data_IF_894157817393
#
_entry.id   IF_894157817393
#
_cell.length_a   1.000
_cell.length_b   1.000
_cell.length_c   1.000
_cell.angle_alpha   90.00
_cell.angle_beta   90.00
_cell.angle_gamma   90.00
#
_symmetry.space_group_name_H-M   'P 1'
#
loop_
_entity.id
_entity.type
_entity.pdbx_description
1 polymer ?
#
# COMPACT_ATOMS: atom_id res chain seq x y z
N UNK A 1 28.08 -13.21 25.32
CA UNK A 1 27.38 -14.10 24.38
C UNK A 1 25.99 -13.66 24.44
N UNK A 2 25.48 -11.81 23.93
CA UNK A 2 24.20 -11.74 24.29
C UNK A 2 23.77 -12.03 23.02
N UNK A 3 22.75 -13.09 22.87
CA UNK A 3 21.22 -12.66 21.76
C UNK A 3 20.92 -11.91 22.66
N UNK A 4 20.70 -10.93 21.77
CA UNK A 4 19.33 -9.90 21.38
C UNK A 4 18.33 -10.81 20.96
N UNK A 5 17.09 -11.50 21.40
CA UNK A 5 16.11 -12.13 21.05
C UNK A 5 15.65 -10.68 19.97
N UNK A 6 15.99 -10.30 19.20
CA UNK A 6 14.60 -9.38 18.38
C UNK A 6 13.23 -10.06 18.63
N UNK A 7 12.53 -9.64 19.44
CA UNK A 7 11.42 -9.90 19.15
C UNK A 7 10.87 -9.89 18.19
N UNK A 8 10.07 -10.74 17.75
CA UNK A 8 9.89 -11.21 16.42
C UNK A 8 8.35 -10.39 16.67
N UNK A 9 8.44 -9.37 15.76
CA UNK A 9 7.20 -8.25 16.01
C UNK A 9 5.93 -8.41 15.09
N UNK A 10 6.33 -9.75 14.27
CA UNK A 10 5.68 -10.35 13.22
C UNK A 10 5.88 -9.06 11.90
N UNK A 11 6.54 -7.90 11.95
CA UNK A 11 6.75 -6.76 10.83
C UNK A 11 7.87 -7.50 9.92
N UNK A 12 8.74 -8.55 10.38
CA UNK A 12 9.15 -9.22 9.23
C UNK A 12 8.88 -10.69 8.27
N UNK A 13 8.81 -9.92 7.22
CA UNK A 13 8.08 -10.99 6.00
C UNK A 13 8.89 -11.00 4.99
N UNK A 14 8.22 -11.90 4.10
CA UNK A 14 8.93 -12.13 2.39
C UNK A 14 8.24 -11.74 1.52
N UNK A 15 8.11 -11.47 0.22
CA UNK A 15 7.23 -11.24 -1.02
C UNK A 15 5.94 -12.56 -1.17
N UNK A 16 6.77 -13.97 -0.68
CA UNK A 16 5.89 -15.35 -0.50
C UNK A 16 5.04 -14.90 0.34
N UNK A 17 5.33 -14.41 2.01
CA UNK A 17 4.12 -14.36 3.02
C UNK A 17 3.41 -13.21 2.64
N UNK A 18 3.35 -12.26 1.60
CA UNK A 18 2.49 -11.43 0.95
C UNK A 18 1.09 -11.88 0.02
N UNK A 19 1.44 -13.90 -0.06
CA UNK A 19 0.42 -14.56 -0.79
C UNK A 19 0.07 -15.58 -0.06
N UNK A 20 0.86 -16.08 0.75
CA UNK A 20 0.36 -17.15 1.79
C UNK A 20 -0.23 -16.85 2.63
N UNK A 21 0.10 -15.82 3.40
CA UNK A 21 -0.61 -15.10 5.20
C UNK A 21 -1.72 -14.49 4.68
N UNK A 22 -3.02 -14.30 5.55
CA UNK A 22 -3.92 -13.94 5.31
C UNK A 22 -3.97 -12.88 7.37
N UNK A 23 -3.01 -13.37 8.10
CA UNK A 23 -3.70 -12.46 9.06
C UNK A 23 -3.69 -11.07 9.01
N UNK A 24 -3.39 -10.42 7.94
CA UNK A 24 -3.41 -8.84 7.43
C UNK A 24 -4.32 -8.47 6.80
N UNK A 25 -5.10 -9.82 6.01
CA UNK A 25 -6.44 -9.29 5.55
C UNK A 25 -7.92 -9.26 6.47
N UNK A 26 -8.69 -8.57 5.82
CA UNK A 26 -9.92 -8.52 6.44
C UNK A 26 -10.82 -8.35 5.52
N UNK A 27 -11.47 -8.99 4.60
CA UNK A 27 -12.97 -8.90 4.44
C UNK A 27 -14.03 -8.65 4.63
N UNK A 28 -14.35 -7.56 4.87
CA UNK A 28 -15.89 -6.46 4.95
C UNK A 28 -17.39 -7.04 4.03
N UNK A 29 -17.24 -8.20 3.37
CA UNK A 29 -18.42 -8.70 2.50
C UNK A 29 -19.30 -9.48 3.16
N UNK A 30 -19.17 -9.88 4.72
CA UNK A 30 -20.31 -10.77 5.34
C UNK A 30 -20.74 -10.16 6.50
N UNK A 31 -21.37 -9.15 6.43
CA UNK A 31 -22.68 -8.93 7.16
C UNK A 31 -22.60 -6.93 7.39
N UNK A 32 -23.66 -6.96 7.88
CA UNK A 32 -23.83 -5.27 7.97
C UNK A 32 -23.06 -4.44 8.91
N UNK A 33 -21.96 -4.85 9.00
CA UNK A 33 -21.04 -4.43 9.96
C UNK A 33 -20.24 -3.16 9.82
N UNK A 34 -20.15 -2.08 10.33
CA UNK A 34 -19.86 -0.57 10.29
C UNK A 34 -18.48 -0.96 9.53
N UNK A 35 -17.64 -0.33 8.97
CA UNK A 35 -16.18 -0.10 9.03
C UNK A 35 -15.63 0.51 10.41
N UNK A 36 -16.24 0.89 11.35
CA UNK A 36 -16.42 1.51 12.44
C UNK A 36 -15.50 0.35 13.40
N UNK A 37 -16.48 -0.81 13.50
CA UNK A 37 -16.30 -1.96 13.99
C UNK A 37 -15.18 -2.96 14.07
N UNK A 38 -14.69 -2.32 12.59
CA UNK A 38 -13.01 -2.91 12.41
C UNK A 38 -12.08 -2.16 13.14
N UNK A 39 -12.16 -1.06 13.34
CA UNK A 39 -11.06 -0.05 13.60
C UNK A 39 -10.36 -0.63 15.10
N UNK A 40 -10.63 -1.24 15.50
CA UNK A 40 -9.00 -1.70 16.61
C UNK A 40 -8.56 -2.86 15.88
N UNK A 41 -8.65 -3.72 15.32
CA UNK A 41 -8.17 -4.50 14.27
C UNK A 41 -7.47 -3.89 13.20
N UNK A 42 -7.96 -2.92 12.56
CA UNK A 42 -7.37 -2.08 11.34
C UNK A 42 -6.61 -1.24 12.15
N UNK A 43 -6.27 -0.69 13.69
CA UNK A 43 -5.34 -0.16 14.25
C UNK A 43 -4.23 -0.89 14.87
N UNK A 44 -4.03 -2.36 15.10
CA UNK A 44 -3.21 -2.78 15.74
C UNK A 44 -2.37 -3.97 14.38
N UNK A 45 -3.52 -4.33 13.29
CA UNK A 45 -2.42 -4.97 12.32
C UNK A 45 -1.22 -4.54 11.90
N UNK A 46 -0.96 -2.87 11.34
CA UNK A 46 -0.35 -2.44 11.09
C UNK A 46 1.01 -2.35 11.53
N UNK A 47 0.35 -1.94 12.83
CA UNK A 47 1.84 -2.02 13.77
C UNK A 47 2.55 -3.67 14.09
N UNK A 48 1.74 -4.49 14.16
CA UNK A 48 2.26 -5.78 13.73
C UNK A 48 2.87 -6.32 12.60
N UNK A 49 2.05 -5.94 11.64
CA UNK A 49 2.69 -6.44 10.15
C UNK A 49 3.12 -5.51 9.10
N UNK A 50 3.00 -4.15 9.56
CA UNK A 50 3.21 -3.01 8.48
C UNK A 50 2.33 -2.65 7.27
N UNK A 51 1.55 -3.95 7.39
CA UNK A 51 0.36 -3.45 6.35
C UNK A 51 -1.11 -4.36 7.08
N UNK A 52 -2.25 -3.81 6.45
CA UNK A 52 -3.63 -3.97 6.69
C UNK A 52 -3.99 -4.09 4.91
N UNK A 53 -4.84 -4.93 4.83
CA UNK A 53 -5.32 -4.82 3.63
C UNK A 53 -6.70 -5.10 3.74
N UNK A 54 -7.95 -4.14 3.54
CA UNK A 54 -9.82 -4.22 3.48
C UNK A 54 -10.04 -4.77 2.10
N UNK A 55 -10.68 -5.63 1.89
CA UNK A 55 -11.19 -5.87 1.12
C UNK A 55 -13.03 -6.13 0.89
N UNK A 56 -13.71 -5.32 0.11
CA UNK A 56 -15.10 -5.59 -0.08
C UNK A 56 -15.81 -4.87 0.88
N UNK A 57 -15.01 -3.57 1.06
CA UNK A 57 -15.63 -2.39 1.51
C UNK A 57 -17.01 -1.89 0.92
N UNK A 58 -18.22 -1.66 2.42
CA UNK A 58 -19.48 -1.52 2.22
C UNK A 58 -19.20 0.18 1.51
N UNK A 59 -18.98 0.05 0.24
CA UNK A 59 -19.50 1.60 -0.33
C UNK A 59 -20.67 1.84 -1.08
N UNK A 60 -21.67 2.27 -0.51
CA UNK A 60 -23.26 2.28 -1.07
C UNK A 60 -23.08 3.35 -2.02
N UNK A 61 -21.89 3.88 -2.59
CA UNK A 61 -22.00 4.72 -3.64
C UNK A 61 -20.69 4.80 -4.54
N UNK A 62 -20.40 4.08 -5.30
CA UNK A 62 -18.81 4.24 -5.91
C UNK A 62 -18.59 5.27 -6.57
N UNK A 63 -18.95 6.20 -6.61
CA UNK A 63 -18.73 7.63 -6.55
C UNK A 63 -17.53 7.85 -6.30
N UNK A 64 -16.38 8.55 -6.93
CA UNK A 64 -15.36 9.50 -6.28
C UNK A 64 -15.42 10.42 -5.45
N UNK A 65 -16.17 11.05 -5.52
CA UNK A 65 -16.33 11.67 -4.28
C UNK A 65 -16.98 10.91 -2.94
N UNK A 66 -17.72 10.36 -3.53
CA UNK A 66 -18.10 9.06 -1.64
C UNK A 66 -17.01 8.71 -1.52
N UNK A 67 -16.15 7.56 -1.82
CA UNK A 67 -14.98 7.12 -1.98
C UNK A 67 -13.97 8.07 -1.23
N UNK A 68 -13.75 9.47 -1.74
CA UNK A 68 -13.19 10.17 -1.00
C UNK A 68 -13.56 10.53 0.47
N UNK A 69 -14.81 10.80 0.13
CA UNK A 69 -15.15 11.07 1.65
C UNK A 69 -15.16 10.07 2.55
N UNK A 70 -15.16 8.70 2.02
CA UNK A 70 -15.23 7.74 3.19
C UNK A 70 -13.41 7.26 3.44
N UNK A 71 -12.48 7.76 2.63
CA UNK A 71 -11.42 7.64 2.65
C UNK A 71 -10.83 8.75 3.88
N UNK A 72 -11.51 10.25 3.66
CA UNK A 72 -10.99 11.01 4.38
C UNK A 72 -11.54 10.72 5.78
N UNK A 73 -12.48 10.46 6.03
CA UNK A 73 -13.29 10.10 7.30
C UNK A 73 -12.42 9.00 8.11
N UNK A 74 -12.03 7.74 7.39
CA UNK A 74 -11.64 7.04 7.64
C UNK A 74 -10.03 7.43 8.02
N UNK A 75 -9.19 8.03 7.15
CA UNK A 75 -7.95 9.02 8.02
C UNK A 75 -8.33 9.62 9.12
N UNK A 76 -9.15 10.35 9.31
CA UNK A 76 -9.10 11.37 10.56
C UNK A 76 -9.40 10.17 11.69
N UNK A 77 -10.37 9.20 11.49
CA UNK A 77 -10.35 8.00 12.62
C UNK A 77 -9.08 7.57 12.98
N UNK A 78 -7.81 7.79 12.27
CA UNK A 78 -6.49 6.88 12.60
C UNK A 78 -5.58 8.06 12.73
N UNK A 79 -5.70 9.22 12.74
CA UNK A 79 -4.84 10.44 13.02
C UNK A 79 -4.97 11.39 12.56
N UNK A 80 -3.86 12.67 12.09
CA UNK A 80 -3.93 13.76 11.42
C UNK A 80 -3.47 14.08 10.31
N UNK A 81 -4.36 13.58 9.29
CA UNK A 81 -3.92 14.00 7.89
C UNK A 81 -2.69 15.43 7.48
N UNK A 82 -1.71 14.76 6.88
CA UNK A 82 -0.46 15.29 6.37
C UNK A 82 -0.73 16.08 4.52
N UNK A 83 -0.11 17.49 4.61
CA UNK A 83 -0.41 18.00 3.52
C UNK A 83 0.79 16.43 2.03
N UNK A 84 0.37 16.40 1.30
CA UNK A 84 0.79 15.07 0.27
C UNK A 84 1.61 16.00 -0.80
N UNK A 85 0.74 17.54 -0.88
CA UNK A 85 1.53 18.66 -1.76
C UNK A 85 1.58 19.75 -1.19
N UNK A 86 2.56 20.40 -2.57
CA UNK A 86 2.89 21.90 -2.06
C UNK A 86 1.08 22.88 -2.28
N UNK A 87 0.63 22.13 -2.75
CA UNK A 87 -1.06 23.08 -2.97
C UNK A 87 -1.91 22.68 -1.56
N UNK A 88 -1.38 22.33 -0.37
CA UNK A 88 -1.95 21.75 0.33
C UNK A 88 -3.02 20.74 0.56
N UNK A 89 -2.99 19.99 -0.47
CA UNK A 89 -4.19 18.43 -0.76
C UNK A 89 -3.54 17.41 0.29
N UNK A 90 -4.16 17.28 0.95
CA UNK A 90 -4.54 15.77 1.87
C UNK A 90 -5.37 15.11 1.52
N UNK A 91 -5.56 14.52 0.42
CA UNK A 91 -6.09 13.40 -0.44
C UNK A 91 -5.38 14.08 -2.26
N UNK A 92 -4.94 13.04 -2.54
CA UNK A 92 -4.11 12.71 -3.57
C UNK A 92 -4.88 11.81 -4.34
N UNK A 93 -5.37 11.77 -5.59
CA UNK A 93 -6.07 11.08 -6.79
C UNK A 93 -4.48 10.03 -7.23
N UNK A 94 -5.10 8.98 -7.59
CA UNK A 94 -3.51 8.17 -8.24
C UNK A 94 -4.44 7.49 -9.15
N UNK A 95 -3.87 8.36 -10.28
CA UNK A 95 -5.21 8.24 -11.92
C UNK A 95 -3.71 8.54 -13.16
N UNK A 96 -3.66 7.88 -14.14
CA UNK A 96 -2.87 8.58 -14.79
C UNK A 96 -4.19 9.81 -15.99
N UNK A 97 -2.92 10.83 -16.13
CA UNK A 97 -3.47 11.85 -16.55
C UNK A 97 -2.46 12.47 -17.70
N UNK A 98 -1.65 11.50 -17.94
CA UNK A 98 -0.67 11.74 -19.30
C UNK A 98 0.52 12.83 -18.63
N UNK A 99 1.10 12.80 -17.58
CA UNK A 99 1.97 12.91 -16.67
C UNK A 99 3.22 12.57 -17.31
N UNK A 100 3.94 13.33 -17.32
CA UNK A 100 5.53 12.96 -17.56
C UNK A 100 6.42 12.80 -16.68
N UNK A 101 6.91 11.79 -16.23
CA UNK A 101 7.62 11.31 -14.50
C UNK A 101 8.84 12.11 -15.36
N UNK A 102 9.60 12.16 -16.02
CA UNK A 102 10.99 12.95 -16.25
C UNK A 102 10.92 14.66 -16.25
N UNK A 103 9.42 14.92 -15.97
CA UNK A 103 9.67 16.12 -15.53
C UNK A 103 9.15 16.40 -14.04
N UNK A 104 10.44 16.84 -13.28
CA UNK A 104 10.49 17.21 -11.55
C UNK A 104 9.19 17.48 -10.96
N UNK A 105 8.72 18.89 -12.29
CA UNK A 105 7.43 19.39 -11.79
C UNK A 105 6.17 18.18 -11.79
N UNK A 106 6.38 16.91 -12.61
CA UNK A 106 4.96 16.04 -12.69
C UNK A 106 5.14 15.20 -11.41
N UNK A 107 3.91 14.60 -10.89
CA UNK A 107 3.84 13.89 -9.71
C UNK A 107 3.41 12.31 -10.42
N UNK A 108 4.52 11.49 -9.93
CA UNK A 108 4.70 10.50 -10.59
C UNK A 108 3.25 9.45 -10.79
N UNK A 109 2.28 9.58 -9.73
CA UNK A 109 0.94 8.89 -9.22
C UNK A 109 -0.01 9.72 -10.44
N UNK A 110 0.39 10.68 -11.37
CA UNK A 110 -0.49 10.52 -12.26
C UNK A 110 -0.03 10.36 -13.48
N UNK A 111 1.00 9.18 -13.90
CA UNK A 111 1.39 8.83 -15.14
C UNK A 111 1.27 7.21 -14.74
N UNK A 112 0.89 6.43 -16.00
CA UNK A 112 0.96 5.26 -16.21
C UNK A 112 2.65 4.30 -15.82
N UNK A 113 3.69 5.56 -15.60
CA UNK A 113 4.81 4.53 -15.53
C UNK A 113 5.28 3.94 -13.98
N UNK A 114 6.08 3.36 -13.85
CA UNK A 114 6.23 2.48 -12.53
C UNK A 114 7.00 3.09 -11.86
N UNK A 115 6.57 3.07 -10.41
CA UNK A 115 7.14 3.85 -9.57
C UNK A 115 8.29 3.56 -8.95
N UNK A 116 9.61 4.06 -8.42
CA UNK A 116 10.35 3.19 -7.76
C UNK A 116 9.99 3.48 -6.41
N UNK A 117 10.25 1.96 -5.50
CA UNK A 117 10.29 1.80 -3.90
C UNK A 117 10.55 2.82 -3.27
N UNK A 118 9.70 3.87 -2.32
CA UNK A 118 9.68 4.16 -1.82
C UNK A 118 8.86 4.81 -0.27
N UNK A 119 9.16 5.49 0.77
CA UNK A 119 8.02 5.86 1.94
C UNK A 119 7.67 7.32 1.84
N UNK A 120 6.84 7.44 1.69
CA UNK A 120 5.66 8.86 2.59
C UNK A 120 6.08 9.41 3.41
N UNK A 121 5.87 10.74 3.70
CA UNK A 121 6.37 11.47 4.75
C UNK A 121 5.27 11.43 5.82
N UNK A 122 4.56 10.19 6.37
CA UNK A 122 3.58 10.02 7.24
C UNK A 122 3.90 8.82 8.02
N UNK A 123 3.36 8.30 9.29
CA UNK A 123 3.33 7.31 9.98
C UNK A 123 2.56 5.97 9.30
N UNK A 124 1.49 6.42 8.33
CA UNK A 124 0.57 5.48 7.73
C UNK A 124 0.15 6.04 6.63
N UNK A 125 0.02 5.38 5.67
CA UNK A 125 -0.67 5.58 4.55
C UNK A 125 -1.81 4.65 4.11
N UNK A 126 -2.72 5.43 3.38
CA UNK A 126 -4.29 4.74 3.41
C UNK A 126 -4.40 4.97 2.02
N UNK A 127 -4.97 3.92 0.80
CA UNK A 127 -4.60 3.95 -0.75
C UNK A 127 -6.37 3.16 -0.17
N UNK A 128 -7.14 3.81 -1.44
CA UNK A 128 -8.46 3.23 -1.62
C UNK A 128 -8.77 2.82 -2.94
N UNK A 129 -8.53 1.72 -3.45
CA UNK A 129 -8.68 1.48 -5.19
C UNK A 129 -10.15 1.34 -5.67
N UNK A 130 -10.89 2.66 -6.30
CA UNK A 130 -12.12 3.13 -6.48
C UNK A 130 -12.55 2.30 -8.07
N UNK A 131 -11.33 1.95 -8.41
CA UNK A 131 -11.66 1.79 -9.99
C UNK A 131 -10.37 0.95 -10.47
N UNK A 132 -10.31 -0.26 -10.89
CA UNK A 132 -9.03 -0.85 -10.97
C UNK A 132 -8.72 -0.65 -12.72
N UNK A 133 -7.48 -0.63 -12.96
CA UNK A 133 -6.55 -0.29 -14.16
C UNK A 133 -7.19 -1.37 -15.10
N UNK A 134 -7.58 -1.03 -16.58
CA UNK A 134 -7.78 -2.42 -17.54
C UNK A 134 -6.27 -3.29 -17.29
N UNK A 135 -5.08 -2.65 -17.69
CA UNK A 135 -3.47 -3.45 -17.45
C UNK A 135 -2.72 -2.41 -16.49
N UNK A 136 -1.65 -3.39 -16.18
CA UNK A 136 -1.34 -2.53 -14.82
C UNK A 136 -1.49 -1.87 -13.38
N UNK A 137 -1.10 -1.54 -12.73
CA UNK A 137 -1.58 -0.26 -11.80
C UNK A 137 -1.56 -1.63 -10.32
N UNK A 138 -0.21 -2.37 -9.94
CA UNK A 138 0.15 -2.92 -9.30
C UNK A 138 0.49 -2.70 -8.01
N UNK A 139 0.42 -2.83 -6.69
CA UNK A 139 0.64 -2.17 -5.61
C UNK A 139 1.86 -3.15 -5.10
N UNK A 140 3.53 -2.85 -5.18
CA UNK A 140 4.07 -3.58 -4.80
C UNK A 140 5.06 -2.86 -3.85
N UNK A 141 5.00 -3.98 -2.93
CA UNK A 141 5.67 -3.48 -1.40
C UNK A 141 6.81 -4.36 -0.69
N UNK A 142 7.54 -3.55 0.13
CA UNK A 142 8.67 -4.37 0.66
C UNK A 142 8.93 -4.10 1.72
N UNK A 143 9.66 -5.15 2.80
CA UNK A 143 10.24 -4.94 3.73
C UNK A 143 11.43 -4.55 4.25
N UNK A 144 11.61 -3.45 4.76
CA UNK A 144 12.97 -3.03 5.22
C UNK A 144 14.47 -4.39 5.75
N UNK A 145 13.30 -4.49 6.67
CA UNK A 145 14.80 -5.35 7.38
C UNK A 145 14.57 -6.77 6.99
N UNK A 146 13.99 -6.98 6.33
CA UNK A 146 14.07 -8.69 5.20
C UNK A 146 15.62 -8.77 4.57
N UNK A 147 15.22 -7.27 3.89
CA UNK A 147 16.57 -6.92 3.04
C UNK A 147 18.05 -7.16 3.12
N UNK A 148 17.77 -7.20 5.01
CA UNK A 148 19.41 -6.90 5.20
C UNK A 148 19.62 -5.21 5.18
N UNK A 149 19.08 -4.11 4.71
CA UNK A 149 19.98 -2.95 4.23
C UNK A 149 19.75 -2.57 5.69
N UNK A 150 21.34 -2.32 5.93
CA UNK A 150 21.87 -1.66 7.19
C UNK A 150 21.33 -0.04 7.85
N UNK A 151 20.63 -0.15 8.82
CA UNK A 151 19.67 1.24 9.53
C UNK A 151 20.41 2.11 9.47
N UNK A 152 21.92 1.84 9.00
CA UNK A 152 23.05 3.46 8.88
C UNK A 152 23.19 3.51 7.42
N UNK A 153 23.14 3.14 6.67
CA UNK A 153 23.05 3.76 4.85
C UNK A 153 22.12 4.08 4.74
N UNK A 154 21.10 5.07 4.25
CA UNK A 154 19.94 5.01 3.33
C UNK A 154 20.37 5.32 1.78
N UNK A 155 21.85 5.02 1.62
CA UNK A 155 22.14 4.88 -0.25
C UNK A 155 22.28 4.05 -0.50
N UNK A 156 22.70 2.78 0.47
CA UNK A 156 23.04 1.42 0.37
C UNK A 156 22.41 0.68 -0.69
N UNK A 157 21.35 0.61 -1.65
CA UNK A 157 21.08 -0.12 -2.65
C UNK A 157 21.77 -1.06 -3.44
N UNK A 158 22.14 -2.28 -3.05
CA UNK A 158 23.01 -3.22 -3.79
C UNK A 158 22.11 -3.40 -5.45
N UNK A 159 23.31 -3.42 -6.19
CA UNK A 159 22.43 -3.38 -7.91
C UNK A 159 22.64 -4.56 -7.74
N UNK A 160 21.52 -5.14 -7.54
CA UNK A 160 21.38 -6.59 -7.83
C UNK A 160 20.31 -7.39 -6.78
N UNK A 161 19.55 -6.37 -5.44
CA UNK A 161 18.55 -7.06 -4.96
C UNK A 161 17.56 -7.07 -5.35
N UNK A 162 16.95 -6.66 -7.03
CA UNK A 162 16.12 -6.89 -7.52
C UNK A 162 16.00 -8.25 -8.44
N UNK A 163 15.63 -9.69 -7.77
CA UNK A 163 15.21 -10.53 -8.51
C UNK A 163 13.74 -10.43 -9.47
N UNK A 164 14.47 -9.21 -10.69
CA UNK A 164 13.31 -9.15 -11.31
C UNK A 164 12.77 -10.57 -12.00
N UNK A 165 11.34 -10.68 -11.73
CA UNK A 165 10.84 -11.89 -12.11
C UNK A 165 10.44 -10.89 -13.55
N UNK A 166 11.15 -10.76 -14.40
CA UNK A 166 10.47 -10.85 -15.85
C UNK A 166 9.33 -11.32 -16.30
N UNK A 167 8.32 -10.21 -16.80
CA UNK A 167 7.41 -10.56 -17.13
C UNK A 167 7.06 -12.44 -17.53
N UNK A 168 6.46 -13.55 -17.15
CA UNK A 168 5.75 -14.69 -18.27
C UNK A 168 5.48 -14.00 -18.57
N UNK A 169 5.64 -14.07 -19.86
CA UNK A 169 4.31 -14.03 -20.85
C UNK A 169 3.07 -14.79 -20.93
N UNK A 170 2.17 -14.26 -21.44
CA UNK A 170 0.42 -14.61 -21.25
C UNK A 170 0.71 -16.31 -20.75
N UNK A 171 -0.26 -16.45 -19.61
CA UNK A 171 -0.98 -17.23 -19.24
C UNK A 171 -2.69 -16.92 -19.27
N UNK A 172 -3.13 -17.46 -20.28
CA UNK A 172 -4.48 -16.89 -20.33
C UNK A 172 -5.51 -17.39 -19.11
N UNK A 173 -5.67 -16.61 -18.59
CA UNK A 173 -6.69 -17.11 -17.34
C UNK A 173 -7.37 -15.79 -17.13
N UNK A 174 -8.42 -15.91 -16.10
CA UNK A 174 -8.92 -14.69 -15.87
C UNK A 174 -7.81 -14.05 -14.62
N UNK A 175 -8.28 -12.55 -14.64
CA UNK A 175 -7.33 -11.86 -13.39
C UNK A 175 -6.85 -12.31 -12.24
N UNK A 176 -5.97 -13.11 -12.05
CA UNK A 176 -5.62 -13.17 -10.08
C UNK A 176 -5.72 -11.94 -10.08
N UNK A 177 -6.26 -11.43 -8.79
CA UNK A 177 -6.06 -10.02 -8.39
C UNK A 177 -4.94 -10.02 -7.45
N UNK A 178 -3.59 -9.29 -8.16
CA UNK A 178 -2.41 -9.31 -7.54
C UNK A 178 -2.33 -7.93 -6.68
N UNK A 179 -2.46 -8.10 -5.51
CA UNK A 179 -2.36 -6.84 -5.09
C UNK A 179 -1.32 -5.56 -5.38
#
# INVERSE_FOLDING_TARGET
MDTQMTADTGQVWRGEDMILRQDWVLDLASGAMRIEDSYPWIRETPQRAGVAVLRNLPIADPSEAAASHLLAEFGLSFGCPVSQSDKFDFLGHVTDRGSNIRNHAARGYESSAELPFHNDRCDLLALLCIRQAPIGGETDMLEVDHLGLCRLCPYAWPEGALHRRRRQPHRSGPPLCRI
#
